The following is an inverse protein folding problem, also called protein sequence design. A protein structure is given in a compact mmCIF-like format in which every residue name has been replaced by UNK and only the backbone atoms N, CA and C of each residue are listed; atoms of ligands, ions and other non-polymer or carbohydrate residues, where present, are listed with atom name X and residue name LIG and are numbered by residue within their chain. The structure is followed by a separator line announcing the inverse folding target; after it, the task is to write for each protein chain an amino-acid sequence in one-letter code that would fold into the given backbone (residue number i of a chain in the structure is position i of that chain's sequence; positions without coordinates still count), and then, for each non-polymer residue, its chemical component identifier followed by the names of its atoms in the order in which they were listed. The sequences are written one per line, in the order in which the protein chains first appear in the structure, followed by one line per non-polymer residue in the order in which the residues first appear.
data_IF_543476377401
#
_entry.id   IF_543476377401
#
_cell.length_a   1.000
_cell.length_b   1.000
_cell.length_c   1.000
_cell.angle_alpha   90.00
_cell.angle_beta   90.00
_cell.angle_gamma   90.00
#
_symmetry.space_group_name_H-M   'P 1'
#
loop_
_entity.id
_entity.type
_entity.pdbx_description
1 polymer ?
#
# COMPACT_ATOMS: atom_id res chain seq x y z
N UNK A 1 -27.24 12.51 -12.69
CA UNK A 1 -26.06 11.17 -13.00
C UNK A 1 -24.99 11.50 -12.35
N UNK A 2 -23.97 10.93 -10.82
CA UNK A 2 -22.98 11.55 -10.53
C UNK A 2 -21.57 11.46 -11.48
N UNK A 3 -21.72 12.65 -11.46
CA UNK A 3 -20.16 12.85 -12.56
C UNK A 3 -19.07 12.59 -12.25
N UNK A 4 -18.55 11.86 -11.08
CA UNK A 4 -17.57 10.91 -10.97
C UNK A 4 -17.62 9.70 -9.99
N UNK A 5 -16.91 8.92 -9.59
CA UNK A 5 -16.33 7.65 -8.57
C UNK A 5 -15.59 8.09 -7.13
N UNK A 6 -15.51 9.13 -7.33
CA UNK A 6 -14.18 9.70 -5.95
C UNK A 6 -14.21 8.56 -5.05
N UNK A 7 -16.03 8.74 -4.35
CA UNK A 7 -16.43 8.49 -3.09
C UNK A 7 -15.76 6.66 -3.04
N UNK A 8 -16.02 6.36 -4.60
CA UNK A 8 -15.41 4.80 -4.35
C UNK A 8 -14.20 4.74 -4.56
N UNK A 9 -13.85 5.41 -5.08
CA UNK A 9 -12.32 5.56 -5.30
C UNK A 9 -11.36 5.70 -3.94
N UNK A 10 -11.67 6.85 -3.00
CA UNK A 10 -11.21 6.91 -1.63
C UNK A 10 -11.60 6.15 -0.92
N UNK A 11 -12.66 5.44 -0.79
CA UNK A 11 -13.09 4.30 0.07
C UNK A 11 -12.00 2.84 -0.38
N UNK A 12 -11.80 2.72 -1.66
CA UNK A 12 -10.64 1.33 -1.74
C UNK A 12 -9.55 1.84 -1.92
N UNK A 13 -9.07 2.75 -2.18
CA UNK A 13 -7.45 3.46 -1.88
C UNK A 13 -6.94 3.31 -0.34
N UNK A 14 -8.05 3.52 0.61
CA UNK A 14 -7.85 3.36 2.05
C UNK A 14 -7.18 2.07 2.71
N UNK A 15 -7.99 1.21 2.06
CA UNK A 15 -7.93 -0.33 2.07
C UNK A 15 -6.39 -0.84 2.10
N UNK A 16 -5.72 -0.50 1.12
CA UNK A 16 -4.32 -0.64 0.96
C UNK A 16 -3.45 0.38 1.33
N UNK A 17 -4.00 1.45 1.86
CA UNK A 17 -2.98 3.05 2.39
C UNK A 17 -2.79 3.09 3.86
N UNK A 18 -4.00 3.68 4.15
CA UNK A 18 -3.98 3.97 5.51
C UNK A 18 -4.82 3.65 6.24
N UNK A 19 -6.07 2.47 6.22
CA UNK A 19 -6.07 1.24 7.38
C UNK A 19 -5.21 0.45 7.64
N UNK A 20 -4.54 -0.28 6.87
CA UNK A 20 -3.70 -1.05 7.23
C UNK A 20 -2.23 -0.60 8.16
N UNK A 21 -2.26 0.79 7.85
CA UNK A 21 -1.37 1.47 8.71
C UNK A 21 -1.86 1.95 10.51
N UNK A 22 -3.42 2.27 10.29
CA UNK A 22 -3.88 2.43 11.35
C UNK A 22 -3.87 1.17 11.99
N UNK A 23 -4.36 -0.26 11.77
CA UNK A 23 -4.65 -1.44 12.20
C UNK A 23 -3.36 -1.55 13.18
N UNK A 24 -2.11 -1.58 11.77
CA UNK A 24 -0.38 -1.56 12.42
C UNK A 24 -0.06 -0.70 13.87
N UNK A 25 -0.51 0.20 13.92
CA UNK A 25 -0.14 1.64 14.82
C UNK A 25 1.18 2.27 14.05
N UNK A 26 1.40 2.13 12.44
CA UNK A 26 2.27 2.93 11.94
C UNK A 26 1.77 4.23 11.46
N UNK A 27 0.55 4.59 11.17
CA UNK A 27 -0.10 5.49 10.51
C UNK A 27 0.29 6.63 10.85
N UNK A 28 1.23 7.25 11.92
CA UNK A 28 1.82 7.90 12.27
C UNK A 28 3.15 8.19 11.48
N UNK A 29 3.58 7.24 10.57
CA UNK A 29 4.83 7.41 9.74
C UNK A 29 4.49 7.51 8.21
N UNK A 30 3.42 6.42 8.02
CA UNK A 30 3.08 6.07 6.68
C UNK A 30 1.72 5.91 6.12
N UNK A 31 1.07 5.30 5.13
CA UNK A 31 -0.37 4.75 4.75
C UNK A 31 -0.98 6.32 3.94
N UNK A 32 -0.30 7.42 4.08
CA UNK A 32 -1.28 8.80 3.23
C UNK A 32 -0.27 9.17 2.45
N UNK A 33 -0.60 10.32 1.94
CA UNK A 33 0.08 11.77 1.72
C UNK A 33 -0.44 12.76 2.72
N UNK A 34 0.44 12.85 3.66
CA UNK A 34 0.01 14.21 4.67
C UNK A 34 1.35 14.65 5.02
N UNK A 35 1.38 16.10 5.87
CA UNK A 35 2.64 16.19 6.55
C UNK A 35 3.27 16.05 7.39
N UNK A 36 4.27 15.56 7.68
CA UNK A 36 5.00 14.90 8.64
C UNK A 36 5.61 13.19 8.44
N UNK A 37 4.57 12.43 7.66
CA UNK A 37 4.80 11.03 7.17
C UNK A 37 5.96 11.48 5.81
N UNK A 38 6.34 9.87 6.39
CA UNK A 38 7.97 9.57 5.46
C UNK A 38 7.26 9.39 4.07
N UNK A 39 8.41 9.86 3.47
CA UNK A 39 7.88 10.76 1.70
C UNK A 39 7.53 9.23 0.75
N UNK A 40 6.67 7.95 1.37
CA UNK A 40 6.39 6.82 0.75
C UNK A 40 5.70 6.73 -0.54
N UNK A 41 6.01 7.32 -2.08
CA UNK A 41 4.72 7.73 -3.02
C UNK A 41 5.22 6.59 -3.91
N UNK A 42 4.04 6.65 -4.67
CA UNK A 42 4.21 5.84 -6.08
C UNK A 42 3.31 6.61 -7.04
N UNK A 43 3.79 7.00 -8.24
CA UNK A 43 3.47 7.39 -9.18
C UNK A 43 2.77 6.40 -10.74
N UNK A 44 2.13 6.92 -10.73
CA UNK A 44 1.14 6.52 -11.72
C UNK A 44 1.75 7.25 -13.47
N UNK A 45 0.93 6.51 -14.37
CA UNK A 45 0.58 7.09 -15.77
C UNK A 45 -0.56 6.53 -15.57
N UNK A 46 -1.99 7.17 -15.95
CA UNK A 46 -3.14 7.13 -15.74
C UNK A 46 -3.44 5.64 -16.48
N UNK A 47 -3.15 5.67 -17.98
CA UNK A 47 -3.21 4.37 -18.61
C UNK A 47 -2.59 2.89 -17.89
N UNK A 48 -1.96 3.11 -16.95
CA UNK A 48 -1.44 1.81 -15.83
C UNK A 48 -1.49 2.07 -14.09
N UNK A 49 -2.43 3.00 -13.83
CA UNK A 49 -3.13 2.83 -12.70
C UNK A 49 -3.35 1.69 -12.07
N UNK A 50 -2.82 1.50 -10.97
CA UNK A 50 -2.99 -0.08 -9.90
C UNK A 50 -2.57 -1.23 -11.05
N UNK A 51 -1.45 -1.35 -12.20
CA UNK A 51 -1.20 -2.32 -12.70
C UNK A 51 0.60 -2.48 -12.47
N UNK A 52 0.97 -0.75 -13.36
CA UNK A 52 2.50 -0.92 -13.63
C UNK A 52 2.62 0.67 -13.12
N UNK A 53 3.36 1.43 -11.92
CA UNK A 53 3.61 2.39 -11.61
C UNK A 53 4.92 2.68 -12.56
N UNK A 54 5.22 4.13 -12.53
CA UNK A 54 5.66 5.16 -13.40
C UNK A 54 7.17 5.07 -12.56
N UNK A 55 7.42 5.60 -10.92
CA UNK A 55 8.08 5.31 -10.41
C UNK A 55 7.80 4.78 -9.07
N UNK A 56 8.56 4.34 -8.02
CA UNK A 56 8.06 4.10 -6.61
C UNK A 56 9.47 4.41 -5.57
N UNK A 57 9.08 5.34 -5.03
CA UNK A 57 9.82 6.80 -4.06
C UNK A 57 9.40 5.97 -2.75
N UNK A 58 10.94 5.73 -2.26
CA UNK A 58 10.97 5.34 -0.64
C UNK A 58 11.36 6.38 0.34
N UNK A 59 11.08 7.24 1.00
CA UNK A 59 11.85 8.24 1.95
C UNK A 59 12.46 9.34 1.25
N UNK A 60 11.50 9.36 -0.30
CA UNK A 60 12.06 10.75 -0.87
C UNK A 60 13.10 10.65 -2.12
N UNK A 61 13.90 9.22 -1.98
CA UNK A 61 14.66 8.69 -3.40
C UNK A 61 13.49 7.66 -3.94
N UNK A 62 13.84 7.71 -5.17
CA UNK A 62 13.65 6.44 -6.30
C UNK A 62 13.65 5.06 -5.85
N UNK A 63 13.56 4.18 -5.42
CA UNK A 63 13.69 2.68 -5.42
C UNK A 63 13.55 1.82 -6.55
N UNK A 64 12.49 2.49 -7.08
CA UNK A 64 12.42 1.06 -8.39
C UNK A 64 11.83 2.11 -9.24
N UNK A 65 12.15 2.17 -10.72
CA UNK A 65 11.35 2.57 -12.52
C UNK A 65 11.17 1.53 -13.03
N UNK A 66 10.60 1.84 -13.78
CA UNK A 66 10.58 0.94 -15.51
C UNK A 66 11.68 1.45 -16.50
N UNK A 67 12.72 1.02 -16.55
CA UNK A 67 13.81 1.03 -17.03
C UNK A 67 14.08 0.59 -18.39
N UNK A 68 14.75 1.58 -19.31
CA UNK A 68 15.10 0.83 -20.81
C UNK A 68 16.65 0.26 -20.74
N UNK A 69 17.23 0.01 -21.75
CA UNK A 69 18.32 -0.08 -22.09
C UNK A 69 19.80 0.81 -21.51
N UNK A 70 20.34 0.26 -20.68
CA UNK A 70 21.46 1.33 -19.94
C UNK A 70 22.29 1.58 -21.09
N UNK A 71 22.40 0.87 -22.08
CA UNK A 71 23.36 1.31 -22.75
C UNK A 71 23.09 1.97 -24.13
N UNK A 72 21.62 2.51 -23.85
CA UNK A 72 20.99 3.32 -25.20
C UNK A 72 21.60 5.17 -24.39
N UNK A 73 20.90 5.72 -25.73
CA UNK A 73 21.33 7.31 -25.56
C UNK A 73 20.30 7.72 -24.71
N UNK A 74 19.34 7.32 -24.36
CA UNK A 74 18.10 7.92 -23.22
C UNK A 74 17.50 6.71 -22.67
N UNK A 75 17.42 7.09 -21.60
CA UNK A 75 16.51 5.88 -20.86
C UNK A 75 15.07 5.41 -20.72
N UNK A 76 14.58 5.48 -22.38
CA UNK A 76 13.24 5.01 -22.72
C UNK A 76 13.37 3.95 -24.05
N UNK A 77 14.40 3.89 -24.68
CA UNK A 77 14.74 2.46 -25.28
C UNK A 77 14.54 1.31 -24.77
N UNK A 78 13.69 0.25 -25.56
CA UNK A 78 13.41 -1.28 -25.43
C UNK A 78 14.73 -1.79 -24.93
N UNK A 79 14.72 -2.74 -24.02
CA UNK A 79 13.66 -3.55 -23.35
C UNK A 79 13.65 -2.48 -22.19
N UNK A 80 12.42 -2.41 -21.98
CA UNK A 80 11.66 -1.65 -20.64
C UNK A 80 11.06 -2.48 -19.76
N UNK A 81 11.45 -2.54 -18.46
CA UNK A 81 11.42 -3.54 -17.31
C UNK A 81 11.59 -3.07 -16.39
N UNK A 82 11.34 -3.35 -14.60
CA UNK A 82 11.33 -3.01 -13.86
C UNK A 82 13.04 -3.23 -13.07
N UNK A 83 13.83 -1.98 -12.79
CA UNK A 83 15.41 -2.36 -12.48
C UNK A 83 15.02 -1.25 -10.85
N UNK A 84 16.20 -1.99 -10.00
CA UNK A 84 16.37 -1.46 -8.79
C UNK A 84 17.03 0.37 -8.79
N UNK A 85 16.73 1.22 -8.26
CA UNK A 85 17.26 2.24 -8.31
C UNK A 85 18.29 2.80 -7.11
N UNK A 86 18.55 3.84 -7.12
CA UNK A 86 19.63 4.20 -6.03
C UNK A 86 19.36 4.11 -4.59
N UNK A 87 17.90 4.43 -4.59
CA UNK A 87 17.22 4.07 -3.37
C UNK A 87 17.53 2.99 -2.81
N UNK A 88 17.01 2.36 -3.84
CA UNK A 88 17.48 0.42 -2.81
C UNK A 88 18.82 -0.17 -3.05
N UNK A 89 20.04 0.59 -3.07
CA UNK A 89 21.26 -0.19 -2.72
C UNK A 89 21.90 1.05 -1.84
N UNK A 90 22.93 -0.22 -1.28
CA UNK A 90 24.18 0.55 -0.49
C UNK A 90 23.75 0.90 0.79
N UNK A 91 24.47 1.88 1.25
CA UNK A 91 23.96 3.07 2.46
C UNK A 91 22.56 4.26 2.25
N UNK A 92 22.22 4.38 1.05
CA UNK A 92 21.01 4.81 0.41
C UNK A 92 19.48 4.14 1.26
N UNK A 93 19.90 2.49 0.84
CA UNK A 93 18.74 1.52 0.89
C UNK A 93 18.32 1.49 2.44
N UNK A 94 19.39 1.79 3.13
CA UNK A 94 19.18 2.01 5.08
C UNK A 94 18.19 3.23 5.21
N UNK A 95 19.03 4.49 4.39
CA UNK A 95 18.65 5.55 4.83
C UNK A 95 16.47 5.57 4.28
N UNK A 96 16.61 5.38 3.24
CA UNK A 96 15.23 5.45 2.83
C UNK A 96 14.25 4.03 2.82
N UNK A 97 14.45 3.36 3.89
CA UNK A 97 13.63 2.20 4.50
C UNK A 97 13.36 2.48 6.15
N UNK A 98 12.25 2.01 6.93
CA UNK A 98 12.07 1.72 7.89
C UNK A 98 12.02 0.54 8.30
N UNK A 99 12.51 0.05 9.60
CA UNK A 99 12.54 -1.20 10.25
C UNK A 99 11.39 -0.76 11.76
N UNK A 100 9.74 -1.35 11.42
CA UNK A 100 9.09 -1.10 12.19
C UNK A 100 9.32 -2.34 13.58
N UNK A 101 9.33 -1.66 15.14
CA UNK A 101 10.45 -2.43 16.25
C UNK A 101 8.68 -2.16 17.16
N UNK A 102 8.38 -3.37 18.06
CA UNK A 102 7.66 -3.02 19.22
C UNK A 102 8.19 -1.72 20.33
N UNK A 103 7.41 -1.26 20.92
CA UNK A 103 7.92 -0.11 22.02
C UNK A 103 9.43 -0.88 22.95
N UNK A 104 8.56 -2.01 23.49
CA UNK A 104 9.87 -2.50 24.64
C UNK A 104 11.22 -3.12 23.41
N UNK A 105 11.40 -3.48 22.49
CA UNK A 105 12.37 -3.53 21.57
C UNK A 105 12.69 -2.11 21.26
N UNK A 106 12.41 -1.26 21.24
CA UNK A 106 13.11 -0.33 20.82
C UNK A 106 13.74 0.47 22.45
N UNK A 107 12.88 0.24 23.31
CA UNK A 107 13.42 0.80 25.00
C UNK A 107 14.41 0.24 25.24
N UNK A 108 14.58 -1.64 24.90
CA UNK A 108 15.88 -2.35 25.58
C UNK A 108 16.98 -2.00 24.46
N UNK A 109 17.24 -1.02 23.54
CA UNK A 109 17.80 -0.84 21.97
C UNK A 109 18.64 -1.99 21.77
N UNK A 110 17.61 -2.85 20.84
CA UNK A 110 17.79 -3.95 19.92
C UNK A 110 17.87 -3.46 19.21
N UNK A 111 17.64 -2.59 18.42
CA UNK A 111 18.27 -1.81 17.06
C UNK A 111 19.57 -1.79 17.20
N UNK A 112 20.17 -1.25 18.52
CA UNK A 112 22.01 -1.08 18.67
C UNK A 112 22.35 -2.20 18.82
N UNK A 113 22.11 -2.96 19.29
CA UNK A 113 22.70 -4.50 19.59
C UNK A 113 22.57 -5.14 18.39
N UNK A 114 21.74 -4.86 18.02
CA UNK A 114 21.53 -5.79 16.29
C UNK A 114 23.02 -5.06 15.34
N UNK A 115 23.21 -3.99 15.21
CA UNK A 115 23.58 -2.98 14.32
C UNK A 115 22.52 -2.56 13.26
N UNK A 116 21.12 -2.57 13.75
CA UNK A 116 20.40 -1.90 12.60
C UNK A 116 21.14 -0.54 12.05
N UNK A 117 21.06 -0.26 11.07
CA UNK A 117 21.51 1.25 10.11
C UNK A 117 20.02 1.85 9.69
N UNK A 118 18.93 0.84 9.29
CA UNK A 118 18.15 1.71 8.71
C UNK A 118 16.94 2.34 9.53
N UNK A 119 16.23 3.41 9.40
CA UNK A 119 15.40 4.10 10.39
C UNK A 119 15.09 3.28 10.57
N UNK A 120 14.52 3.32 12.22
CA UNK A 120 13.39 2.91 13.14
C UNK A 120 12.64 3.35 13.32
N UNK A 121 11.17 2.91 13.22
CA UNK A 121 10.11 3.35 13.57
C UNK A 121 9.33 2.49 14.68
N UNK A 122 8.14 3.11 15.90
CA UNK A 122 7.84 2.46 16.79
C UNK A 122 6.57 2.15 16.32
N UNK A 123 6.02 0.88 16.45
CA UNK A 123 4.42 0.67 16.63
C UNK A 123 4.18 1.23 18.06
N UNK A 124 2.79 1.66 17.64
CA UNK A 124 1.59 2.16 18.72
C UNK A 124 0.43 2.07 18.68
N UNK A 125 -0.32 2.64 19.62
CA UNK A 125 -1.71 2.76 19.84
C UNK A 125 -2.64 1.38 18.60
N UNK A 126 -1.80 0.27 18.63
CA UNK A 126 -2.60 -1.11 18.38
C UNK A 126 -3.84 -1.56 19.21
N UNK A 127 -4.20 -0.85 20.62
CA UNK A 127 -4.85 -1.67 21.11
C UNK A 127 -6.45 -1.23 21.27
N UNK A 128 -6.29 0.43 21.09
CA UNK A 128 -7.36 1.13 21.06
C UNK A 128 -8.16 1.24 19.41
N UNK A 129 -7.72 0.88 18.40
CA UNK A 129 -8.01 1.08 17.18
C UNK A 129 -9.49 -0.38 16.90
N UNK A 130 -10.49 0.62 16.76
CA UNK A 130 -11.80 -0.20 16.65
C UNK A 130 -12.17 -0.30 15.10
N UNK A 131 -13.35 -0.96 14.73
CA UNK A 131 -14.10 -0.52 12.92
C UNK A 131 -13.92 0.87 12.74
N UNK A 132 -14.76 1.49 13.89
CA UNK A 132 -14.94 2.64 13.57
C UNK A 132 -13.76 3.75 13.35
N UNK A 133 -12.58 3.67 13.25
CA UNK A 133 -11.18 4.19 12.75
C UNK A 133 -11.32 3.74 11.19
N UNK A 134 -11.31 2.81 11.18
CA UNK A 134 -11.51 2.42 9.58
C UNK A 134 -11.65 3.28 8.58
N UNK A 135 -10.94 4.14 7.98
CA UNK A 135 -11.02 5.38 7.40
C UNK A 135 -11.89 5.23 5.84
N UNK A 136 -13.46 5.62 5.48
CA UNK A 136 -14.36 5.23 4.77
C UNK A 136 -14.76 3.75 5.07
N UNK A 137 -14.63 2.94 5.79
CA UNK A 137 -14.98 1.26 5.61
C UNK A 137 -14.96 0.95 7.25
N UNK A 138 -15.92 1.71 8.25
CA UNK A 138 -16.61 1.37 9.29
C UNK A 138 -17.85 0.71 9.93
N UNK A 139 -18.21 0.57 8.48
CA UNK A 139 -20.03 0.15 8.50
C UNK A 139 -19.81 -1.85 9.19
N UNK A 140 -20.35 -2.39 10.35
CA UNK A 140 -20.61 -3.05 11.09
C UNK A 140 -22.12 -3.75 11.08
N UNK A 141 -22.51 -4.16 10.17
CA UNK A 141 -23.39 -4.77 9.75
C UNK A 141 -24.08 -5.78 10.81
N UNK A 142 -24.99 -6.32 11.01
CA UNK A 142 -25.56 -7.81 11.75
C UNK A 142 -25.14 -8.87 10.47
N UNK A 143 -23.99 -9.57 10.58
CA UNK A 143 -24.11 -10.37 9.65
C UNK A 143 -24.13 -11.76 9.87
N UNK A 144 -25.20 -12.87 8.87
CA UNK A 144 -25.82 -13.73 9.37
C UNK A 144 -24.91 -14.84 8.01
N UNK A 145 -24.54 -15.97 8.65
CA UNK A 145 -24.65 -16.91 7.29
C UNK A 145 -25.62 -18.52 7.47
N UNK A 146 -25.91 -18.47 6.52
CA UNK A 146 -26.71 -20.27 7.04
C UNK A 146 -25.96 -20.99 6.77
N UNK A 147 -26.07 -22.11 7.70
CA UNK A 147 -24.92 -23.24 7.74
C UNK A 147 -25.00 -24.12 6.99
N UNK A 148 -26.56 -24.12 6.34
CA UNK A 148 -26.71 -25.08 4.91
C UNK A 148 -26.31 -24.67 3.41
N UNK A 149 -27.06 -23.66 3.15
CA UNK A 149 -27.02 -23.29 2.25
C UNK A 149 -26.13 -22.08 1.76
N UNK A 150 -24.87 -21.10 3.09
CA UNK A 150 -24.16 -20.44 2.91
C UNK A 150 -24.21 -19.50 2.39
N UNK A 151 -25.77 -19.05 1.89
CA UNK A 151 -26.35 -17.14 2.08
C UNK A 151 -25.66 -16.62 2.73
N UNK A 152 -25.26 -15.49 2.35
CA UNK A 152 -24.52 -14.07 3.39
C UNK A 152 -25.33 -13.24 3.59
N UNK A 153 -25.84 -13.38 4.55
CA UNK A 153 -27.14 -11.89 4.87
C UNK A 153 -26.01 -10.69 5.79
N UNK A 154 -26.65 -9.37 5.52
CA UNK A 154 -26.29 -8.18 6.49
C UNK A 154 -27.31 -7.15 6.36
N UNK A 155 -28.11 -7.21 7.66
CA UNK A 155 -29.30 -6.40 8.12
C UNK A 155 -30.49 -7.45 7.36
N UNK A 156 -30.29 -8.55 7.44
CA UNK A 156 -31.10 -9.17 6.75
C UNK A 156 -30.89 -9.10 5.13
N UNK A 157 -30.58 -8.41 4.49
CA UNK A 157 -30.18 -8.27 3.28
C UNK A 157 -29.42 -9.40 2.26
N UNK A 158 -29.58 -9.81 1.37
CA UNK A 158 -28.82 -11.14 0.63
C UNK A 158 -27.60 -10.43 0.09
N UNK A 159 -26.69 -10.40 0.76
CA UNK A 159 -25.35 -10.21 -0.12
C UNK A 159 -24.68 -11.34 -1.03
N UNK A 160 -25.00 -11.08 -2.49
CA UNK A 160 -25.16 -12.06 -3.55
C UNK A 160 -24.45 -10.98 -4.96
N UNK A 161 -23.64 -11.78 -5.66
CA UNK A 161 -23.43 -10.87 -6.91
C UNK A 161 -22.33 -12.13 -7.95
N UNK A 162 -22.63 -12.10 -9.47
CA UNK A 162 -22.68 -12.90 -10.57
C UNK A 162 -20.54 -12.28 -10.44
N UNK A 163 -20.59 -13.32 -11.07
CA UNK A 163 -18.38 -13.81 -11.18
C UNK A 163 -18.52 -13.47 -12.69
N UNK A 164 -17.53 -12.47 -12.75
CA UNK A 164 -16.98 -11.94 -13.39
C UNK A 164 -16.07 -12.89 -14.39
N UNK A 165 -16.86 -12.61 -16.28
CA UNK A 165 -15.91 -13.40 -17.06
C UNK A 165 -14.30 -13.05 -17.42
N UNK A 166 -14.43 -11.27 -17.56
CA UNK A 166 -13.52 -10.96 -17.97
C UNK A 166 -13.26 -9.58 -16.50
N UNK A 167 -11.85 -8.89 -16.65
CA UNK A 167 -11.94 -8.11 -15.39
C UNK A 167 -10.72 -7.07 -16.04
N UNK A 168 -10.49 -5.76 -15.89
CA UNK A 168 -10.06 -4.50 -16.19
C UNK A 168 -8.85 -5.05 -15.41
N UNK A 169 -7.15 -4.49 -15.87
CA UNK A 169 -6.08 -4.15 -15.80
C UNK A 169 -5.78 -5.80 -16.04
N UNK A 170 -5.46 -6.67 -16.41
CA UNK A 170 -5.70 -8.11 -16.94
C UNK A 170 -4.64 -7.81 -18.18
N UNK A 171 -5.42 -8.96 -19.48
CA UNK A 171 -4.77 -9.49 -20.35
C UNK A 171 -4.01 -8.53 -21.21
N UNK A 172 -4.50 -7.14 -21.30
CA UNK A 172 -4.22 -5.79 -21.83
C UNK A 172 -2.55 -5.28 -21.55
N UNK A 173 -2.53 -5.67 -20.05
CA UNK A 173 -1.31 -5.39 -20.20
C UNK A 173 -0.12 -6.16 -19.50
N UNK A 174 -0.43 -7.53 -18.89
CA UNK A 174 0.57 -8.61 -19.13
C UNK A 174 1.24 -9.29 -20.08
N UNK A 175 2.46 -9.76 -20.24
CA UNK A 175 2.70 -10.94 -21.54
C UNK A 175 2.38 -12.01 -21.04
N UNK A 176 2.02 -12.30 -19.92
CA UNK A 176 1.85 -13.96 -19.51
C UNK A 176 0.35 -13.39 -18.00
#
# INVERSE_FOLDING_TARGET
PSTHDNLRARRYIAKYTINPAITHGISHEVGSIELGKLADLVLWKPAFFGTKPSLIIKAGMIAAAPMGDPNASIPTPQPVHYRHMFGAMGGARHATRMTFLSQTAYEIDVHRHLGLESLVGVVRDCRGVQKADMVLNDWQPTIEVDSQTYEVRADGELLTCEPAEVLPMAQRYFLF
#
